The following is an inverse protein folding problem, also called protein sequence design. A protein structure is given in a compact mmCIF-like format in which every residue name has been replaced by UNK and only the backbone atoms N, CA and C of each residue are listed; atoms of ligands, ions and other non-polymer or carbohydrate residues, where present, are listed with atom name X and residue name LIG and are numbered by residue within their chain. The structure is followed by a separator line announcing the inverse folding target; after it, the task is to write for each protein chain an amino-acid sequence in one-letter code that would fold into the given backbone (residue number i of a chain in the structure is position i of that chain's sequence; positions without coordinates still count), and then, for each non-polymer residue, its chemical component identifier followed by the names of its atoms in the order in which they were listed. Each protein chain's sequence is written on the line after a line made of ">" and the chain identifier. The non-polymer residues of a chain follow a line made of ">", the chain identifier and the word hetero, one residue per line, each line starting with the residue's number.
data_IF_045008251363
#
_entry.id   IF_045008251363
#
_cell.length_a   1.000
_cell.length_b   1.000
_cell.length_c   1.000
_cell.angle_alpha   90.00
_cell.angle_beta   90.00
_cell.angle_gamma   90.00
#
_symmetry.space_group_name_H-M   'P 1'
#
loop_
_entity.id
_entity.type
_entity.pdbx_description
1 polymer ?
#
# COMPACT_ATOMS: atom_id res chain seq x y z
N UNK A 1 -7.60 -7.29 -9.46
CA UNK A 1 -8.15 -7.11 -8.05
C UNK A 1 -8.01 -6.19 -7.12
N UNK A 2 -9.67 -6.28 -6.16
CA UNK A 2 -10.04 -4.93 -5.74
C UNK A 2 -10.24 -4.85 -4.13
N UNK A 3 -9.92 -3.98 -3.74
CA UNK A 3 -10.23 -3.89 -2.35
C UNK A 3 -10.95 -2.53 -1.52
N UNK A 4 -11.15 -2.35 -0.72
CA UNK A 4 -12.09 -1.12 0.05
C UNK A 4 -11.67 -0.79 1.44
N UNK A 5 -10.64 0.26 1.09
CA UNK A 5 -10.65 0.93 2.84
C UNK A 5 -11.80 1.09 3.47
N UNK A 6 -12.55 0.51 3.81
CA UNK A 6 -14.17 -0.04 4.57
C UNK A 6 -13.84 0.97 6.38
N UNK A 7 -12.13 0.61 6.41
CA UNK A 7 -12.52 1.05 8.01
C UNK A 7 -11.39 1.68 8.59
N UNK A 8 -11.53 3.17 9.23
CA UNK A 8 -9.77 3.67 10.19
C UNK A 8 -9.36 2.64 10.86
N UNK A 9 -7.61 3.32 10.76
CA UNK A 9 -6.52 2.31 11.42
C UNK A 9 -7.31 1.53 12.68
N UNK A 10 -7.95 1.72 13.61
CA UNK A 10 -8.83 1.66 14.90
C UNK A 10 -10.02 0.74 14.73
N UNK A 11 -10.50 0.32 13.52
CA UNK A 11 -11.37 -1.13 12.97
C UNK A 11 -12.65 -0.17 13.07
N UNK A 12 -12.97 1.17 13.48
CA UNK A 12 -14.50 1.83 13.14
C UNK A 12 -14.39 1.91 11.78
N UNK A 13 -15.75 1.82 11.13
CA UNK A 13 -16.13 2.22 9.64
C UNK A 13 -15.81 3.62 9.26
N UNK A 14 -15.75 3.77 8.30
CA UNK A 14 -15.82 5.03 7.71
C UNK A 14 -16.78 5.69 7.47
N UNK A 15 -16.80 7.11 7.47
CA UNK A 15 -18.11 7.89 7.42
C UNK A 15 -18.12 8.40 5.98
N UNK A 16 -17.36 8.23 5.19
CA UNK A 16 -17.48 8.40 3.61
C UNK A 16 -17.70 7.33 2.54
N UNK A 17 -17.67 7.89 1.29
CA UNK A 17 -17.35 6.60 0.31
C UNK A 17 -16.35 5.96 0.53
N UNK A 18 -15.75 4.71 0.48
CA UNK A 18 -14.59 3.58 0.75
C UNK A 18 -13.37 4.38 -0.33
N UNK A 19 -12.29 4.68 -0.03
CA UNK A 19 -10.82 4.08 -0.92
C UNK A 19 -11.24 2.97 -1.43
N UNK A 20 -11.48 2.81 -3.04
CA UNK A 20 -11.07 1.86 -3.62
C UNK A 20 -9.31 1.83 -4.59
N UNK A 21 -8.96 0.83 -3.70
CA UNK A 21 -7.26 0.19 -4.70
C UNK A 21 -7.89 -1.03 -5.50
N UNK A 22 -7.64 -0.88 -6.76
CA UNK A 22 -7.44 -1.85 -8.36
C UNK A 22 -5.77 -2.37 -8.09
N UNK A 23 -5.93 -3.66 -8.11
CA UNK A 23 -4.32 -4.21 -8.96
C UNK A 23 -4.93 -4.42 -9.88
N UNK A 24 -4.06 -4.70 -11.44
CA UNK A 24 -4.91 -4.79 -12.44
C UNK A 24 -2.95 -5.45 -13.10
N UNK A 25 -3.30 -6.54 -13.67
CA UNK A 25 -1.91 -7.11 -14.46
C UNK A 25 -1.22 -6.00 -14.94
N UNK A 26 -0.24 -6.16 -15.49
CA UNK A 26 0.56 -4.98 -16.36
C UNK A 26 1.74 -5.72 -17.42
N UNK A 27 2.16 -5.47 -18.25
CA UNK A 27 3.33 -6.02 -19.07
C UNK A 27 4.68 -5.11 -18.07
N UNK A 28 4.86 -6.33 -17.58
CA UNK A 28 6.55 -6.80 -16.81
C UNK A 28 5.91 -5.64 -15.36
N UNK A 29 5.11 -6.04 -15.35
CA UNK A 29 4.64 -5.41 -13.37
C UNK A 29 3.27 -5.31 -13.34
N UNK A 30 2.37 -3.90 -12.45
CA UNK A 30 1.40 -4.17 -11.65
C UNK A 30 1.30 -3.07 -12.03
N UNK A 31 -0.47 -2.63 -12.45
CA UNK A 31 -1.04 -1.50 -12.56
C UNK A 31 -1.83 -1.23 -11.23
N UNK A 32 -1.44 -0.36 -10.22
CA UNK A 32 -2.34 0.46 -9.45
C UNK A 32 -2.86 1.38 -9.80
N UNK A 33 -4.63 1.24 -10.09
CA UNK A 33 -5.73 1.87 -9.91
C UNK A 33 -6.05 2.43 -8.60
N UNK A 34 -6.56 3.90 -8.33
CA UNK A 34 -7.12 4.36 -7.06
C UNK A 34 -7.97 5.06 -7.58
N UNK A 35 -9.63 4.85 -6.50
CA UNK A 35 -10.35 5.86 -6.43
C UNK A 35 -10.70 6.28 -5.48
N UNK A 36 -11.18 7.36 -5.16
CA UNK A 36 -11.03 7.80 -3.34
C UNK A 36 -11.74 9.24 -3.78
N UNK A 37 -12.69 9.90 -2.47
CA UNK A 37 -13.06 10.85 -2.13
C UNK A 37 -12.22 12.12 -2.27
N UNK A 38 -12.33 13.18 -2.96
CA UNK A 38 -11.69 14.42 -2.67
C UNK A 38 -11.95 15.33 -1.25
N UNK A 39 -10.81 15.05 -0.75
CA UNK A 39 -11.06 15.93 0.41
C UNK A 39 -10.71 17.47 0.79
N UNK A 40 -10.13 17.87 -0.70
CA UNK A 40 -9.68 19.13 -0.37
C UNK A 40 -8.61 19.80 0.65
N UNK A 41 -7.88 18.86 0.90
CA UNK A 41 -7.04 19.33 2.58
C UNK A 41 -6.27 20.22 1.65
N UNK A 42 -5.51 21.32 2.84
CA UNK A 42 -4.99 22.37 2.74
C UNK A 42 -3.69 21.67 2.41
N UNK A 43 -2.70 22.45 1.16
CA UNK A 43 -1.17 21.97 0.83
C UNK A 43 -0.49 21.95 2.25
N UNK A 44 0.51 20.51 1.83
CA UNK A 44 0.81 20.09 3.38
C UNK A 44 1.85 21.25 3.76
N UNK A 45 2.18 21.09 5.01
CA UNK A 45 3.74 22.62 5.15
C UNK A 45 4.68 21.99 4.56
N UNK A 46 5.56 23.15 4.17
CA UNK A 46 6.66 22.95 3.12
C UNK A 46 7.74 22.07 4.65
N UNK A 47 7.92 20.77 3.96
CA UNK A 47 8.71 19.93 4.44
C UNK A 47 9.67 19.21 3.50
N UNK A 48 10.48 18.92 3.49
CA UNK A 48 11.48 18.02 2.82
C UNK A 48 10.97 17.18 2.44
N UNK A 49 10.62 16.28 1.02
CA UNK A 49 10.52 15.11 0.55
C UNK A 49 11.32 14.26 0.71
N UNK A 50 11.10 12.77 1.08
CA UNK A 50 11.67 11.92 1.14
C UNK A 50 12.09 11.61 -0.18
N UNK A 51 13.33 10.98 -1.06
CA UNK A 51 13.49 11.03 -2.03
C UNK A 51 13.05 9.62 -2.71
N UNK A 52 12.20 10.49 -3.94
CA UNK A 52 11.45 9.09 -4.57
C UNK A 52 12.31 7.66 -5.18
N UNK A 53 11.93 6.93 -5.14
CA UNK A 53 12.27 5.76 -5.68
C UNK A 53 12.28 5.77 -7.92
N UNK A 54 13.48 5.60 -8.87
CA UNK A 54 13.56 5.74 -9.98
C UNK A 54 12.26 5.38 -10.61
N UNK A 55 11.45 5.85 -11.32
CA UNK A 55 10.05 5.93 -12.30
C UNK A 55 8.30 5.60 -11.10
N UNK A 56 8.71 5.46 -9.91
CA UNK A 56 7.20 6.04 -8.92
C UNK A 56 6.80 6.84 -9.83
N UNK A 57 7.16 8.13 -10.23
CA UNK A 57 6.23 9.39 -10.91
C UNK A 57 5.88 9.33 -11.97
N UNK A 58 6.08 8.18 -12.67
CA UNK A 58 5.07 7.94 -13.89
C UNK A 58 3.57 7.35 -13.25
N UNK A 59 2.81 8.42 -13.13
CA UNK A 59 1.61 8.55 -12.34
C UNK A 59 0.22 9.19 -13.64
N UNK A 60 -0.52 9.21 -13.28
CA UNK A 60 -1.62 9.58 -14.04
C UNK A 60 -2.94 10.25 -13.06
N UNK A 61 -3.37 11.04 -12.85
CA UNK A 61 -4.14 11.50 -11.83
C UNK A 61 -5.29 12.80 -12.80
N UNK A 62 -6.24 12.18 -12.37
CA UNK A 62 -7.73 13.20 -12.80
C UNK A 62 -7.97 13.34 -11.50
N UNK A 63 -8.90 14.59 -11.21
CA UNK A 63 -9.87 15.18 -10.51
C UNK A 63 -10.94 15.55 -11.01
N UNK A 64 -12.14 14.91 -10.15
CA UNK A 64 -13.71 15.76 -10.30
C UNK A 64 -14.09 16.34 -8.91
N UNK A 65 -14.82 16.99 -8.73
CA UNK A 65 -15.44 17.17 -8.01
C UNK A 65 -15.23 17.25 -6.52
N UNK A 66 -15.91 15.81 -6.19
CA UNK A 66 -16.02 14.76 -5.42
C UNK A 66 -15.38 13.81 -5.19
N UNK A 67 -14.31 13.26 -6.39
CA UNK A 67 -13.37 12.16 -6.12
C UNK A 67 -12.10 12.33 -7.69
N UNK A 68 -11.21 11.53 -6.84
CA UNK A 68 -9.83 11.56 -7.37
C UNK A 68 -9.64 10.34 -7.88
N UNK A 69 -9.09 9.88 -8.72
CA UNK A 69 -8.70 8.85 -9.65
C UNK A 69 -7.29 9.02 -10.29
N UNK A 70 -5.95 8.04 -9.45
CA UNK A 70 -4.87 7.86 -9.66
C UNK A 70 -4.44 6.38 -10.32
N UNK A 71 -3.75 6.14 -11.24
CA UNK A 71 -3.41 5.39 -12.10
C UNK A 71 -1.74 5.29 -11.78
N UNK A 72 -1.01 3.89 -11.23
CA UNK A 72 0.19 4.49 -11.13
C UNK A 72 0.98 2.66 -11.70
N UNK A 73 1.89 2.82 -12.68
CA UNK A 73 2.56 1.69 -12.81
C UNK A 73 3.58 1.05 -11.94
N UNK A 74 3.81 -0.19 -11.38
CA UNK A 74 5.09 -0.71 -10.67
C UNK A 74 5.56 -1.79 -11.08
N UNK A 75 6.91 -1.34 -11.98
CA UNK A 75 7.54 -2.70 -12.18
C UNK A 75 7.47 -4.13 -11.50
N UNK A 76 7.55 -5.04 -12.08
CA UNK A 76 8.30 -6.12 -11.14
C UNK A 76 9.54 -5.67 -9.84
N UNK A 77 10.45 -5.25 -10.70
CA UNK A 77 11.70 -4.99 -9.85
C UNK A 77 11.47 -4.41 -8.45
N UNK A 78 10.31 -3.41 -8.42
CA UNK A 78 10.49 -2.58 -7.29
C UNK A 78 9.92 -3.97 -6.09
N UNK A 79 8.96 -5.12 -6.55
CA UNK A 79 8.69 -5.92 -5.21
C UNK A 79 9.78 -6.68 -4.65
N UNK A 80 10.41 -6.65 -3.79
CA UNK A 80 11.10 -7.76 -3.13
C UNK A 80 10.77 -9.50 -3.00
N UNK A 81 11.57 -10.06 -3.40
CA UNK A 81 11.24 -11.42 -3.67
C UNK A 81 10.17 -12.14 -2.48
N UNK A 82 9.74 -13.03 -2.90
CA UNK A 82 8.67 -13.67 -1.98
C UNK A 82 7.44 -12.60 -1.03
N UNK A 83 6.94 -11.41 -1.93
CA UNK A 83 5.76 -10.84 -1.26
C UNK A 83 4.63 -11.70 -0.94
N UNK A 84 4.29 -12.08 0.28
CA UNK A 84 3.55 -13.08 0.55
C UNK A 84 2.45 -12.20 1.66
N UNK A 85 2.71 -10.73 2.10
CA UNK A 85 1.36 -10.09 2.70
C UNK A 85 1.37 -8.63 2.20
N UNK A 86 -0.31 -8.66 2.26
CA UNK A 86 -0.42 -7.06 2.03
C UNK A 86 -1.35 -6.37 3.00
N UNK A 87 -1.38 -5.09 2.49
CA UNK A 87 -2.31 -3.87 3.61
C UNK A 87 -2.30 -2.65 2.75
N UNK A 88 -3.25 -1.80 2.88
CA UNK A 88 -3.19 -0.54 2.18
C UNK A 88 -3.43 0.35 2.99
N UNK A 89 -3.45 1.50 2.90
CA UNK A 89 -3.88 2.44 3.69
C UNK A 89 -3.89 3.93 3.09
N UNK A 90 -5.07 4.74 3.47
CA UNK A 90 -5.40 6.02 2.97
C UNK A 90 -5.41 6.66 4.23
N UNK A 91 -4.60 8.26 3.69
CA UNK A 91 -4.20 9.45 4.95
C UNK A 91 -5.25 10.47 4.65
N UNK A 92 -6.10 11.38 4.62
CA UNK A 92 -6.67 12.68 4.80
C UNK A 92 -7.01 13.39 5.74
N UNK A 93 -7.39 14.70 5.14
CA UNK A 93 -7.49 15.38 6.62
C UNK A 93 -6.20 16.30 6.48
N UNK A 94 -5.90 17.71 7.59
CA UNK A 94 -4.92 17.90 8.11
C UNK A 94 -4.65 18.32 9.88
N UNK A 95 -3.64 18.49 9.48
CA UNK A 95 -3.14 18.41 11.25
C UNK A 95 -3.67 17.43 12.30
N UNK A 96 -4.14 17.92 13.40
CA UNK A 96 -5.26 17.38 13.82
C UNK A 96 -6.58 17.34 13.67
N UNK A 97 -7.10 17.20 12.46
CA UNK A 97 -8.31 16.28 12.25
C UNK A 97 -7.59 15.17 10.59
N UNK A 98 -6.54 15.00 10.88
CA UNK A 98 -6.28 13.34 10.32
C UNK A 98 -7.10 12.08 10.25
N UNK A 99 -7.73 11.86 9.33
CA UNK A 99 -7.99 10.66 9.56
C UNK A 99 -7.11 9.47 8.77
N UNK A 100 -7.20 8.60 9.37
CA UNK A 100 -6.14 7.36 9.01
C UNK A 100 -6.70 6.13 8.74
N UNK A 101 -7.33 5.42 7.55
CA UNK A 101 -7.42 4.37 7.09
C UNK A 101 -6.69 3.38 6.85
N UNK A 102 -7.21 2.05 6.67
CA UNK A 102 -6.16 0.95 6.82
C UNK A 102 -7.51 -0.54 6.25
N UNK A 103 -6.79 -0.93 4.91
CA UNK A 103 -7.69 -2.19 4.62
C UNK A 103 -7.77 -3.18 5.22
N UNK A 104 -6.33 -3.20 6.55
CA UNK A 104 -6.60 -4.48 7.91
C UNK A 104 -5.82 -3.96 8.60
N UNK A 105 -7.00 -2.81 9.51
CA UNK A 105 -6.84 -1.98 10.35
C UNK A 105 -6.26 -3.31 11.90
N UNK A 106 -5.92 -2.62 12.98
CA UNK A 106 -6.09 -3.10 14.29
C UNK A 106 -7.20 -3.59 15.31
N UNK A 107 -7.45 -4.83 15.52
CA UNK A 107 -8.69 -5.49 15.59
C UNK A 107 -8.83 -4.57 17.14
N UNK A 108 -10.13 -3.94 17.31
CA UNK A 108 -10.02 -2.99 18.67
C UNK A 108 -10.47 -3.77 19.71
N UNK A 109 -10.16 -4.65 20.14
CA UNK A 109 -9.72 -5.19 20.93
C UNK A 109 -8.28 -5.81 21.36
N UNK A 110 -7.37 -5.22 20.43
CA UNK A 110 -6.04 -5.06 20.57
C UNK A 110 -5.77 -3.74 21.07
N UNK A 111 -6.33 -3.13 20.77
CA UNK A 111 -6.15 -1.25 21.09
C UNK A 111 -5.72 -0.84 22.51
N UNK A 112 -4.80 -0.19 22.68
CA UNK A 112 -4.29 0.09 23.81
C UNK A 112 -4.93 1.97 23.88
N UNK A 113 -5.09 1.97 25.19
CA UNK A 113 -5.74 2.86 25.95
C UNK A 113 -4.32 4.27 25.01
N UNK A 114 -4.70 5.53 24.28
CA UNK A 114 -4.16 6.07 23.96
C UNK A 114 -3.22 6.40 22.55
N UNK A 115 -3.00 4.56 21.98
CA UNK A 115 -2.53 4.61 20.86
C UNK A 115 -2.77 5.71 19.48
N UNK A 116 -1.46 5.49 19.02
CA UNK A 116 -1.65 6.34 17.66
C UNK A 116 -1.51 5.21 16.45
N UNK A 117 -1.88 5.91 15.41
CA UNK A 117 -1.76 4.80 14.09
C UNK A 117 0.02 4.59 13.72
N UNK A 118 0.16 3.26 13.81
CA UNK A 118 1.45 3.07 13.27
C UNK A 118 0.96 2.03 12.14
N UNK A 119 1.76 2.79 10.55
CA UNK A 119 1.12 1.51 9.71
C UNK A 119 2.33 0.49 9.40
N UNK A 120 3.63 0.53 10.46
CA UNK A 120 4.11 -1.07 10.36
C UNK A 120 4.03 -2.29 10.99
N UNK A 121 3.22 -1.82 11.63
CA UNK A 121 2.53 -3.52 12.27
C UNK A 121 2.23 -4.06 11.32
N UNK A 122 3.33 -5.17 10.88
CA UNK A 122 3.25 -6.24 9.66
C UNK A 122 2.72 -7.22 10.23
N UNK A 123 1.84 -7.16 11.55
CA UNK A 123 1.04 -8.74 11.83
C UNK A 123 -0.74 -8.23 11.62
N UNK A 124 -0.59 -6.98 11.03
CA UNK A 124 -1.97 -7.15 10.41
C UNK A 124 -2.06 -7.43 9.46
N UNK A 125 -0.87 -7.20 8.73
CA UNK A 125 -0.95 -7.08 7.09
C UNK A 125 -1.62 -8.96 6.48
N UNK A 126 -2.68 -8.67 5.45
CA UNK A 126 -3.47 -10.60 5.29
C UNK A 126 -2.16 -10.81 4.80
N UNK A 127 -2.41 -12.56 4.37
CA UNK A 127 -2.04 -13.31 3.19
C UNK A 127 -2.74 -12.53 1.98
N UNK A 128 -1.41 -12.72 1.45
CA UNK A 128 -1.29 -12.04 -0.33
C UNK A 128 -0.22 -12.70 -0.95
N UNK A 129 -0.89 -12.94 -2.29
CA UNK A 129 0.22 -13.48 -3.59
C UNK A 129 -0.65 -12.97 -5.02
N UNK A 130 0.45 -12.91 -5.79
CA UNK A 130 0.18 -12.34 -6.88
C UNK A 130 -0.18 -12.89 -8.03
N UNK A 131 -0.42 -14.18 -7.47
CA UNK A 131 -0.78 -15.57 -8.84
C UNK A 131 -2.43 -15.63 -8.57
N UNK A 132 -3.40 -14.68 -7.78
CA UNK A 132 -4.88 -14.36 -7.82
C UNK A 132 -4.77 -13.43 -8.81
N UNK A 133 -3.42 -13.06 -8.99
CA UNK A 133 -3.97 -11.68 -10.26
C UNK A 133 -3.55 -12.29 -11.67
N UNK A 134 -2.40 -12.66 -11.60
CA UNK A 134 -1.57 -13.18 -12.34
C UNK A 134 -1.66 -14.91 -13.36
N UNK A 135 -2.43 -15.60 -12.05
CA UNK A 135 -2.42 -16.76 -12.34
C UNK A 135 -1.53 -18.27 -11.95
N UNK A 136 -1.96 -19.40 -11.83
CA UNK A 136 -1.19 -20.14 -10.60
C UNK A 136 -0.06 -20.65 -11.46
N UNK A 137 0.22 -20.40 -12.54
CA UNK A 137 1.19 -20.64 -13.22
C UNK A 137 2.36 -19.85 -13.11
N UNK A 138 2.36 -18.62 -12.51
CA UNK A 138 3.16 -17.58 -12.61
C UNK A 138 3.88 -17.30 -11.57
N UNK A 139 5.10 -17.18 -12.00
CA UNK A 139 6.52 -17.06 -10.83
C UNK A 139 6.85 -15.47 -11.30
N UNK A 140 7.60 -14.66 -10.15
CA UNK A 140 8.05 -13.35 -9.04
C UNK A 140 9.22 -13.61 -9.89
N UNK A 141 9.48 -12.70 -11.35
CA UNK A 141 10.36 -12.34 -11.84
C UNK A 141 11.48 -11.86 -10.70
N UNK A 142 12.59 -11.98 -11.28
CA UNK A 142 13.81 -11.47 -10.05
C UNK A 142 13.84 -10.12 -9.87
N UNK A 143 14.24 -9.13 -9.32
CA UNK A 143 14.23 -8.08 -9.20
C UNK A 143 15.98 -7.97 -9.43
N UNK A 144 16.28 -6.64 -9.60
CA UNK A 144 17.30 -5.91 -10.17
C UNK A 144 18.06 -4.91 -8.56
N UNK A 145 16.35 -4.62 -8.01
CA UNK A 145 16.95 -3.40 -7.13
C UNK A 145 17.01 -4.06 -5.56
N UNK A 146 16.56 -5.52 -5.95
CA UNK A 146 16.44 -6.13 -4.49
C UNK A 146 17.95 -7.67 -4.53
N UNK A 147 19.19 -6.42 -3.92
CA UNK A 147 19.77 -8.21 -4.10
C UNK A 147 19.59 -8.97 -2.80
N UNK A 148 19.28 -10.28 -3.28
CA UNK A 148 19.72 -10.98 -2.57
C UNK A 148 21.01 -11.76 -2.10
N UNK A 149 21.55 -10.64 -0.44
CA UNK A 149 22.31 -11.65 -0.05
C UNK A 149 22.39 -12.85 0.04
N UNK A 150 23.11 -13.68 -0.86
CA UNK A 150 23.66 -15.21 -0.99
C UNK A 150 23.93 -15.58 0.81
N UNK A 151 22.80 -16.71 1.57
CA UNK A 151 23.64 -16.84 2.65
C UNK A 151 24.60 -17.09 2.66
N UNK A 152 26.12 -16.79 3.20
CA UNK A 152 27.32 -16.85 3.67
C UNK A 152 26.95 -18.50 3.88
N UNK A 153 27.63 -19.05 2.81
CA UNK A 153 27.86 -20.89 2.70
C UNK A 153 28.83 -20.79 3.61
N UNK A 154 29.06 -20.68 5.16
CA UNK A 154 30.12 -20.90 6.13
C UNK A 154 29.48 -20.73 6.98
N UNK A 155 28.39 -21.70 7.80
CA UNK A 155 29.23 -22.28 8.64
C UNK A 155 28.03 -23.62 9.35
N UNK A 156 28.26 -24.53 9.02
CA UNK A 156 27.99 -26.00 9.86
C UNK A 156 29.01 -26.90 9.71
N UNK A 157 30.20 -26.73 10.62
CA UNK A 157 31.14 -27.43 11.23
C UNK A 157 30.89 -27.19 12.82
N UNK A 158 30.35 -28.07 13.27
CA UNK A 158 30.51 -29.20 14.39
C UNK A 158 30.61 -30.67 14.30
#
# INVERSE_FOLDING_TARGET
>A
MDFKLEHTWDGFPVEHEPVLVRLNPGEGGVIVEVSAPFFNDPPAPLGEPGKPFNGLWDYEVSRGEIKWEGRAYLPWSYFPPNVTKFNSFAIHGSKDKRSFEALYPIPQHELQQGQTPDFHRLEYFKPFTFNTLLGEEWRQPESDLWLIEKPDAQEYKQ
#
